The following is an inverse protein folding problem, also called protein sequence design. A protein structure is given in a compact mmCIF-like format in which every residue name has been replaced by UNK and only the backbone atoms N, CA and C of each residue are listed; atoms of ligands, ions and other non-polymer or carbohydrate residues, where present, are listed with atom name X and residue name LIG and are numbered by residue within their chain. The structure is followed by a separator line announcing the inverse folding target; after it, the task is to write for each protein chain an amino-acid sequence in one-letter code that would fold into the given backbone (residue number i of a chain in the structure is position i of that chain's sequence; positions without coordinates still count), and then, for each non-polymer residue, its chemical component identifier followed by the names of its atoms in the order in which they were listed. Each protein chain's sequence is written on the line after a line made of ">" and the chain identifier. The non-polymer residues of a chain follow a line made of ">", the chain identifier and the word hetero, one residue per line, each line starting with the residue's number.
data_IF_327097696633
#
_entry.id   IF_327097696633
#
_cell.length_a   1.000
_cell.length_b   1.000
_cell.length_c   1.000
_cell.angle_alpha   90.00
_cell.angle_beta   90.00
_cell.angle_gamma   90.00
#
_symmetry.space_group_name_H-M   'P 1'
#
loop_
_entity.id
_entity.type
_entity.pdbx_description
1 polymer ?
#
# COMPACT_ATOMS: atom_id res chain seq x y z
N UNK A 1 16.14 7.84 5.30
CA UNK A 1 14.76 8.71 5.62
C UNK A 1 14.96 8.93 7.52
N UNK A 2 14.50 10.62 7.82
CA UNK A 2 14.53 10.40 8.96
C UNK A 2 13.63 10.62 9.72
N UNK A 3 13.58 10.35 11.31
CA UNK A 3 12.74 10.28 11.99
C UNK A 3 11.48 11.67 11.76
N UNK A 4 11.99 12.63 11.26
CA UNK A 4 10.96 13.75 10.94
C UNK A 4 10.21 13.77 9.72
N UNK A 5 10.61 12.91 8.95
CA UNK A 5 9.99 13.17 7.52
C UNK A 5 8.84 11.85 7.86
N UNK A 6 8.83 10.98 9.01
CA UNK A 6 7.95 10.05 9.47
C UNK A 6 6.59 10.56 9.63
N UNK A 7 7.35 11.60 10.87
CA UNK A 7 6.13 12.16 11.59
C UNK A 7 5.43 12.74 10.72
N UNK A 8 5.79 13.95 9.99
CA UNK A 8 5.20 14.94 8.91
C UNK A 8 4.51 13.92 7.99
N UNK A 9 5.20 12.72 7.13
CA UNK A 9 3.61 12.09 6.86
C UNK A 9 3.09 11.65 6.85
N UNK A 10 2.93 11.11 8.65
CA UNK A 10 1.80 10.57 9.72
C UNK A 10 0.93 11.65 10.00
N UNK A 11 1.42 12.98 9.77
CA UNK A 11 0.13 14.17 10.21
C UNK A 11 -0.42 14.27 8.86
N UNK A 12 -0.14 14.12 7.99
CA UNK A 12 -0.40 14.61 6.38
C UNK A 12 -1.71 13.45 6.81
N UNK A 13 -0.84 12.34 6.79
CA UNK A 13 -2.36 11.35 6.68
C UNK A 13 -3.12 11.57 7.73
N UNK A 14 -3.40 11.95 9.10
CA UNK A 14 -4.41 12.51 10.22
C UNK A 14 -4.98 13.50 9.56
N UNK A 15 -4.26 14.26 8.89
CA UNK A 15 -5.78 15.30 8.26
C UNK A 15 -6.38 14.96 7.30
N UNK A 16 -7.09 13.89 6.63
CA UNK A 16 -7.48 13.23 5.60
C UNK A 16 -8.21 12.16 6.49
N UNK A 17 -8.19 11.51 7.58
CA UNK A 17 -8.99 10.46 8.52
C UNK A 17 -9.23 11.39 10.07
N UNK A 18 -10.76 11.07 10.31
CA UNK A 18 -10.96 11.38 11.62
C UNK A 18 -11.18 9.97 12.49
N UNK A 19 -10.64 8.94 12.38
CA UNK A 19 -9.99 7.69 12.54
C UNK A 19 -8.90 7.04 12.62
N UNK A 20 -9.10 6.19 13.48
CA UNK A 20 -7.71 5.63 14.02
C UNK A 20 -7.03 4.30 12.53
N UNK A 21 -7.80 4.88 11.85
CA UNK A 21 -7.11 3.59 10.48
C UNK A 21 -7.06 4.13 8.98
N UNK A 22 -6.06 4.47 8.46
CA UNK A 22 -5.77 5.30 7.02
C UNK A 22 -5.77 3.62 6.35
N UNK A 23 -6.67 4.04 5.22
CA UNK A 23 -6.45 3.29 3.93
C UNK A 23 -5.34 3.97 3.38
N UNK A 24 -4.27 3.48 3.15
CA UNK A 24 -2.92 3.61 1.88
C UNK A 24 -3.18 2.75 0.75
N UNK A 25 -2.81 3.24 -0.09
CA UNK A 25 -2.42 2.29 -1.97
C UNK A 25 -0.41 2.22 -1.73
N UNK A 26 0.19 1.00 -1.43
CA UNK A 26 1.16 0.99 -1.72
C UNK A 26 2.26 0.49 -3.03
N UNK A 27 3.15 1.63 -3.48
CA UNK A 27 3.47 1.26 -4.89
C UNK A 27 4.59 0.45 -4.58
N UNK A 28 5.37 -0.20 -5.65
CA UNK A 28 6.94 -0.44 -5.76
C UNK A 28 6.91 -0.32 -6.75
N UNK A 29 8.50 -0.23 -6.84
CA UNK A 29 9.43 -0.34 -8.52
C UNK A 29 10.44 -1.22 -8.31
N UNK A 30 10.65 -2.46 -8.14
CA UNK A 30 11.94 -3.34 -7.25
C UNK A 30 12.34 -4.14 -8.65
N UNK A 31 13.20 -4.40 -8.95
CA UNK A 31 14.13 -4.91 -10.47
C UNK A 31 14.57 -5.98 -9.71
N UNK A 32 15.33 -6.41 -8.08
CA UNK A 32 15.34 -7.86 -7.98
C UNK A 32 13.95 -8.46 -8.01
N UNK A 33 13.60 -9.57 -8.64
CA UNK A 33 12.66 -10.83 -8.34
C UNK A 33 12.97 -11.52 -6.56
N UNK A 34 14.10 -11.29 -6.23
CA UNK A 34 13.91 -12.25 -4.59
C UNK A 34 13.28 -11.25 -3.95
N UNK A 35 14.06 -9.50 -3.69
CA UNK A 35 13.52 -9.15 -2.94
C UNK A 35 12.30 -7.97 -2.86
N UNK A 36 11.82 -8.47 -4.54
CA UNK A 36 10.18 -8.33 -4.81
C UNK A 36 9.20 -8.88 -4.05
N UNK A 37 9.41 -10.59 -4.43
CA UNK A 37 8.73 -11.76 -3.33
C UNK A 37 8.33 -11.59 -2.48
N UNK A 38 9.50 -11.32 -1.34
CA UNK A 38 9.56 -11.14 -0.04
C UNK A 38 8.99 -9.74 0.37
N UNK A 39 8.77 -8.54 -0.03
CA UNK A 39 8.24 -7.44 -0.11
C UNK A 39 6.52 -7.67 -0.40
N UNK A 40 6.31 -8.39 -0.89
CA UNK A 40 4.80 -9.16 -1.53
C UNK A 40 4.24 -9.97 -0.40
N UNK A 41 5.01 -10.62 0.29
CA UNK A 41 5.14 -11.40 1.05
C UNK A 41 4.64 -10.95 2.58
N UNK A 42 5.50 -10.16 2.11
CA UNK A 42 5.21 -8.80 3.85
C UNK A 42 3.97 -8.51 3.77
N UNK A 43 3.48 -7.59 2.37
CA UNK A 43 2.56 -6.67 2.20
C UNK A 43 1.09 -7.63 2.09
N UNK A 44 1.25 -8.60 1.70
CA UNK A 44 -0.33 -9.81 2.22
C UNK A 44 -0.54 -9.89 3.54
N UNK A 45 0.00 -9.51 4.46
CA UNK A 45 -0.35 -10.06 5.72
C UNK A 45 -0.95 -8.51 6.41
N UNK A 46 -0.69 -7.36 5.55
CA UNK A 46 -1.16 -5.91 6.27
C UNK A 46 -2.30 -5.59 4.87
N UNK A 47 -2.52 -6.36 3.77
CA UNK A 47 -3.52 -5.99 2.82
C UNK A 47 -3.80 -6.67 1.61
N UNK A 48 -4.35 -6.05 0.62
CA UNK A 48 -4.68 -7.09 -0.48
C UNK A 48 -3.74 -6.89 -2.11
N UNK A 49 -3.01 -7.64 -2.78
CA UNK A 49 -2.51 -7.22 -4.06
C UNK A 49 -3.44 -7.11 -4.84
N UNK A 50 -3.18 -5.30 -5.43
CA UNK A 50 -4.74 -5.05 -6.47
C UNK A 50 -3.97 -4.93 -7.80
N UNK A 51 -2.35 -4.70 -7.69
CA UNK A 51 -1.86 -4.94 -9.23
C UNK A 51 -0.72 -5.60 -8.98
N UNK A 52 0.25 -6.11 -9.61
CA UNK A 52 1.29 -6.72 -9.32
C UNK A 52 2.45 -5.71 -8.77
N UNK A 53 2.31 -4.45 -8.93
CA UNK A 53 3.24 -3.72 -7.81
C UNK A 53 2.65 -2.77 -7.17
N UNK A 54 1.42 -3.21 -6.56
CA UNK A 54 0.52 -2.22 -5.95
C UNK A 54 -0.15 -3.09 -5.12
N UNK A 55 -0.46 -2.48 -3.65
CA UNK A 55 -1.19 -3.12 -2.79
C UNK A 55 -2.16 -1.67 -2.32
N UNK A 56 -3.40 -2.39 -1.80
CA UNK A 56 -4.23 -1.75 -0.89
C UNK A 56 -4.26 -2.54 0.59
N UNK A 57 -4.41 -1.48 1.58
CA UNK A 57 -4.34 -1.80 3.11
C UNK A 57 -5.34 -0.87 3.70
N UNK A 58 -6.00 -1.26 4.76
CA UNK A 58 -6.10 -0.71 6.41
C UNK A 58 -5.76 -0.47 6.88
N UNK A 59 -4.86 0.13 7.51
CA UNK A 59 -3.29 -0.14 8.27
C UNK A 59 -4.09 1.19 10.12
N UNK A 60 -3.73 0.33 10.99
CA UNK A 60 -3.78 1.71 12.32
C UNK A 60 -2.61 2.75 12.16
N UNK A 61 -2.19 3.12 12.74
CA UNK A 61 -1.01 4.08 13.30
C UNK A 61 0.49 2.97 13.37
N UNK A 62 0.42 1.95 14.69
CA UNK A 62 0.97 1.24 14.72
C UNK A 62 1.40 -0.04 13.78
N UNK A 63 -0.21 -0.06 12.90
CA UNK A 63 0.54 -0.99 11.74
C UNK A 63 1.32 -0.53 10.54
N UNK A 64 0.77 0.82 10.68
CA UNK A 64 1.94 1.44 9.39
C UNK A 64 2.95 1.29 9.86
N UNK A 65 4.10 1.81 11.07
CA UNK A 65 4.96 1.60 11.72
C UNK A 65 5.56 0.65 11.33
N UNK A 66 5.00 -0.35 11.94
CA UNK A 66 5.22 -2.05 12.12
C UNK A 66 6.02 -2.74 10.35
N UNK A 67 5.02 -2.29 9.57
CA UNK A 67 5.05 -2.41 8.16
C UNK A 67 6.19 -1.48 7.67
N UNK A 68 6.57 -0.16 7.55
CA UNK A 68 7.52 0.30 6.96
C UNK A 68 9.23 -0.10 7.64
N UNK A 69 9.10 -0.75 9.27
CA UNK A 69 10.14 -1.23 9.68
C UNK A 69 10.59 -2.23 9.16
N UNK A 70 9.58 -3.11 8.69
CA UNK A 70 9.86 -4.92 8.09
C UNK A 70 10.31 -4.42 6.44
N UNK A 71 9.67 -3.49 5.72
CA UNK A 71 9.97 -3.09 4.39
C UNK A 71 11.21 -2.53 4.25
N UNK A 72 11.89 -1.05 5.05
CA UNK A 72 12.92 -0.55 5.10
C UNK A 72 14.21 -1.68 4.55
N UNK A 73 14.12 -2.82 5.63
CA UNK A 73 15.34 -3.63 5.57
C UNK A 73 15.70 -4.77 4.08
N UNK A 74 14.76 -4.59 3.38
CA UNK A 74 14.40 -5.33 1.94
C UNK A 74 14.63 -4.06 0.64
N UNK A 75 14.58 -2.85 1.03
CA UNK A 75 14.79 -1.81 -0.08
C UNK A 75 16.23 -1.52 -0.72
N UNK A 76 16.89 -1.45 -1.47
CA UNK A 76 18.02 -1.06 -1.99
C UNK A 76 17.81 0.41 -2.22
N UNK A 77 19.21 0.95 -2.94
CA UNK A 77 19.47 2.35 -2.99
C UNK A 77 18.48 3.14 -4.20
N UNK A 78 18.63 1.75 -5.19
CA UNK A 78 17.56 2.04 -6.73
C UNK A 78 16.34 1.62 -6.42
N UNK A 79 15.53 0.77 -5.42
CA UNK A 79 14.54 0.54 -4.69
C UNK A 79 13.15 1.85 -4.83
N UNK A 80 12.32 1.71 -5.40
CA UNK A 80 11.21 3.02 -4.93
C UNK A 80 10.23 2.27 -4.51
N UNK A 81 9.63 3.10 -3.34
CA UNK A 81 8.59 2.51 -2.89
C UNK A 81 6.97 3.58 -2.11
N UNK A 82 6.46 3.75 -2.75
CA UNK A 82 5.11 4.84 -2.36
C UNK A 82 4.41 4.62 -1.97
N UNK A 83 4.10 4.81 -0.64
CA UNK A 83 2.84 4.95 0.21
C UNK A 83 2.02 5.95 -0.12
N UNK A 84 0.70 5.83 -0.40
CA UNK A 84 -0.39 6.96 -0.51
C UNK A 84 -1.89 6.83 0.50
N UNK A 85 -1.90 8.12 1.32
CA UNK A 85 -3.01 7.78 2.23
C UNK A 85 -4.28 7.99 1.18
N UNK A 86 -5.04 7.57 1.21
CA UNK A 86 -6.33 8.00 0.88
C UNK A 86 -7.67 8.40 1.61
N UNK A 87 -7.95 8.99 1.12
CA UNK A 87 -9.13 9.39 2.19
C UNK A 87 -10.60 8.38 2.19
N UNK A 88 -11.48 7.85 2.69
CA UNK A 88 -12.47 7.46 3.11
C UNK A 88 -13.30 7.31 2.00
N UNK A 89 -13.56 7.79 0.91
CA UNK A 89 -14.11 7.42 0.03
C UNK A 89 -13.61 7.79 -1.47
N UNK A 90 -11.98 7.15 -1.59
CA UNK A 90 -11.66 6.43 -2.84
C UNK A 90 -12.13 5.45 -3.69
N UNK A 91 -12.85 5.86 -4.77
CA UNK A 91 -13.23 5.23 -6.44
C UNK A 91 -12.13 5.22 -6.66
N UNK A 92 -12.06 3.91 -7.82
CA UNK A 92 -11.13 3.79 -8.77
C UNK A 92 -11.78 3.17 -9.63
N UNK A 93 -11.05 3.29 -11.21
CA UNK A 93 -11.13 3.14 -12.10
C UNK A 93 -9.93 1.84 -12.58
N UNK A 94 -10.34 0.45 -13.23
CA UNK A 94 -9.37 -0.18 -13.72
C UNK A 94 -9.29 -0.63 -15.38
N UNK A 95 -8.65 -0.60 -16.28
CA UNK A 95 -8.21 -0.94 -17.40
C UNK A 95 -7.31 -1.60 -17.61
N UNK A 96 -7.96 -3.29 -18.50
CA UNK A 96 -7.45 -4.20 -19.15
C UNK A 96 -7.47 -5.37 -18.42
N UNK A 97 -6.68 -6.52 -17.99
CA UNK A 97 -7.03 -7.94 -18.03
C UNK A 97 -6.21 -7.60 -16.36
N UNK A 98 -6.80 -7.93 -15.68
CA UNK A 98 -6.37 -8.43 -14.13
C UNK A 98 -6.28 -9.84 -14.21
N UNK A 99 -4.72 -10.42 -14.09
CA UNK A 99 -4.54 -11.57 -13.85
C UNK A 99 -4.17 -12.51 -12.35
N UNK A 100 -4.45 -11.52 -11.17
CA UNK A 100 -4.51 -11.10 -9.95
C UNK A 100 -6.38 -12.20 -9.50
N UNK A 101 -5.99 -13.38 -9.56
CA UNK A 101 -7.30 -14.07 -8.77
C UNK A 101 -7.93 -13.41 -7.60
N UNK A 102 -9.05 -12.73 -7.76
CA UNK A 102 -9.92 -11.89 -7.20
C UNK A 102 -10.55 -12.92 -5.68
N UNK A 103 -9.83 -12.80 -5.17
CA UNK A 103 -10.43 -13.74 -3.93
C UNK A 103 -11.13 -12.77 -3.28
N UNK A 104 -12.16 -12.57 -2.31
CA UNK A 104 -13.06 -12.17 -1.74
C UNK A 104 -12.47 -10.26 -1.70
N UNK A 105 -13.58 -9.47 -1.71
CA UNK A 105 -14.45 -8.66 -1.03
C UNK A 105 -14.94 -7.28 -1.36
N UNK A 106 -15.82 -7.40 -1.64
CA UNK A 106 -16.97 -6.08 -1.58
C UNK A 106 -17.24 -5.30 -2.72
N UNK A 107 -18.74 -5.74 -3.67
CA UNK A 107 -19.47 -4.54 -3.63
C UNK A 107 -18.42 -2.90 -3.80
N UNK A 108 -18.19 -3.01 -5.46
CA UNK A 108 -18.66 -1.83 -6.38
C UNK A 108 -17.50 -1.99 -7.70
N UNK A 109 -17.71 -2.90 -7.96
CA UNK A 109 -17.10 -3.06 -9.12
C UNK A 109 -18.07 -2.33 -10.70
N UNK A 110 -17.89 -0.96 -10.67
CA UNK A 110 -18.55 -0.38 -12.08
C UNK A 110 -16.98 -0.81 -12.96
N UNK A 111 -17.70 -1.26 -14.05
CA UNK A 111 -17.14 -2.14 -15.25
C UNK A 111 -17.85 -0.77 -16.24
N UNK A 112 -16.83 -0.01 -16.75
CA UNK A 112 -17.33 1.28 -18.13
C UNK A 112 -16.62 0.54 -19.16
N UNK A 113 -16.93 0.47 -20.19
CA UNK A 113 -16.38 -0.06 -21.35
C UNK A 113 -16.11 1.45 -22.29
#
# INVERSE_FOLDING_TARGET
>A
MRASDTHRFLEKCIKVTDDHQYMVLIAYDISSNRRRNRISTILKNFGFRIQYSVFEATLSRDSLKTLREKIVNYLEEHDNLKIFCLANSSKSWEYGKSDLESNNLTDNKIIIC
#
